data_IF_041062741953
#
_entry.id   IF_041062741953
#
_cell.length_a   1.000
_cell.length_b   1.000
_cell.length_c   1.000
_cell.angle_alpha   90.00
_cell.angle_beta   90.00
_cell.angle_gamma   90.00
#
_symmetry.space_group_name_H-M   'P 1'
#
loop_
_entity.id
_entity.type
_entity.pdbx_description
1 polymer ?
#
# COMPACT_ATOMS: atom_id res chain seq x y z
N UNK A 1 -14.69 7.47 0.20
CA UNK A 1 -14.95 6.88 -1.09
C UNK A 1 -13.77 6.67 -1.24
N UNK A 2 -13.19 7.38 -1.63
CA UNK A 2 -11.75 7.51 -2.52
C UNK A 2 -11.05 6.30 -1.50
N UNK A 3 -10.78 6.06 -0.08
CA UNK A 3 -9.72 5.06 0.13
C UNK A 3 -10.43 3.51 -0.13
N UNK A 4 -11.87 3.25 0.20
CA UNK A 4 -12.22 1.50 -0.37
C UNK A 4 -11.94 1.57 -1.83
N UNK A 5 -11.33 2.24 -2.55
CA UNK A 5 -10.91 1.92 -3.88
C UNK A 5 -9.85 1.35 -4.16
N UNK A 6 -9.07 1.96 -2.95
CA UNK A 6 -7.75 0.80 -2.95
C UNK A 6 -7.56 -0.88 -2.65
N UNK A 7 -8.77 -1.25 -2.38
CA UNK A 7 -8.82 -2.33 -1.72
C UNK A 7 -10.16 -3.25 -2.95
N UNK A 8 -9.49 -4.30 -2.89
CA UNK A 8 -10.06 -5.80 -4.04
C UNK A 8 -9.02 -5.10 -5.15
N UNK A 9 -8.07 -4.07 -5.72
CA UNK A 9 -7.59 -3.72 -6.91
C UNK A 9 -6.39 -4.46 -6.65
N UNK A 10 -6.19 -5.05 -7.73
CA UNK A 10 -4.70 -5.01 -7.67
C UNK A 10 -3.75 -4.12 -8.65
N UNK A 11 -2.67 -3.90 -8.14
CA UNK A 11 -1.67 -2.35 -8.01
C UNK A 11 -0.43 -2.65 -8.34
N UNK A 12 0.26 -2.22 -9.21
CA UNK A 12 1.62 -2.11 -9.73
C UNK A 12 2.30 -1.03 -8.48
N UNK A 13 3.33 -1.45 -8.17
CA UNK A 13 3.89 -0.39 -7.13
C UNK A 13 5.14 0.63 -8.04
N UNK A 14 5.47 1.39 -7.71
CA UNK A 14 6.53 2.47 -8.07
C UNK A 14 6.86 3.42 -7.07
N UNK A 15 8.13 3.72 -6.99
CA UNK A 15 8.65 4.94 -5.91
C UNK A 15 8.42 6.13 -6.75
N UNK A 16 8.25 7.11 -6.06
CA UNK A 16 8.25 8.40 -6.54
C UNK A 16 9.52 9.67 -5.57
N UNK A 17 10.05 10.37 -6.34
CA UNK A 17 10.69 11.29 -5.37
C UNK A 17 9.77 12.36 -5.64
N UNK A 18 10.10 13.81 -4.62
CA UNK A 18 9.10 14.67 -4.65
C UNK A 18 8.33 15.26 -5.39
N UNK A 19 7.28 15.72 -5.61
CA UNK A 19 6.53 16.04 -7.06
C UNK A 19 6.99 17.68 -6.53
N UNK A 20 7.57 18.60 -7.48
CA UNK A 20 8.05 19.91 -7.77
C UNK A 20 7.17 20.31 -8.26
N UNK A 21 6.23 21.27 -7.39
CA UNK A 21 4.86 21.91 -8.07
C UNK A 21 5.30 23.93 -7.94
N UNK A 22 6.15 24.25 -7.67
CA UNK A 22 6.58 25.32 -7.13
C UNK A 22 6.17 26.71 -8.28
N UNK A 23 5.86 26.27 -9.76
CA UNK A 23 5.82 27.03 -10.73
C UNK A 23 4.33 27.37 -10.88
N UNK A 24 3.63 26.51 -10.35
CA UNK A 24 1.82 26.41 -10.64
C UNK A 24 1.05 26.97 -9.55
N UNK A 25 1.93 26.13 -8.32
CA UNK A 25 0.32 25.87 -7.00
C UNK A 25 1.60 26.03 -5.62
N UNK A 26 1.40 26.74 -4.52
CA UNK A 26 1.73 26.27 -3.59
C UNK A 26 1.69 24.71 -2.36
N UNK A 27 0.74 23.65 -2.90
CA UNK A 27 0.16 22.87 -2.05
C UNK A 27 -0.40 22.08 -3.25
N UNK A 28 -0.19 21.01 -3.81
CA UNK A 28 -0.55 19.42 -4.52
C UNK A 28 -2.29 19.11 -3.80
N UNK A 29 -1.82 18.95 -2.34
CA UNK A 29 -2.63 18.01 -1.76
C UNK A 29 -4.06 19.18 -0.58
N UNK A 30 -4.85 18.39 -1.08
CA UNK A 30 -6.16 19.06 -0.56
C UNK A 30 -5.90 20.35 -1.15
N UNK A 31 -6.29 21.02 -2.90
CA UNK A 31 -5.91 21.75 -2.93
C UNK A 31 -6.63 21.33 -4.42
N UNK A 32 -8.20 21.16 -4.52
CA UNK A 32 -9.29 21.13 -5.80
C UNK A 32 -8.85 21.92 -6.51
N UNK A 33 -8.22 23.18 -6.77
CA UNK A 33 -8.22 23.74 -8.15
C UNK A 33 -6.60 23.06 -8.86
N UNK A 34 -5.15 23.16 -7.91
CA UNK A 34 -4.64 22.05 -8.79
C UNK A 34 -4.97 21.08 -9.06
N UNK A 35 -5.72 20.39 -8.28
CA UNK A 35 -6.04 18.87 -8.85
C UNK A 35 -6.79 18.89 -10.06
N UNK A 36 -7.45 19.65 -10.49
CA UNK A 36 -8.24 20.43 -11.69
C UNK A 36 -7.66 20.65 -12.32
N UNK A 37 -6.62 21.24 -12.60
CA UNK A 37 -5.64 21.90 -13.25
C UNK A 37 -4.83 20.46 -13.70
N UNK A 38 -3.95 19.78 -13.02
CA UNK A 38 -3.17 18.75 -13.49
C UNK A 38 -4.30 17.56 -13.95
N UNK A 39 -5.55 17.34 -13.61
CA UNK A 39 -6.35 16.29 -14.49
C UNK A 39 -6.60 17.10 -15.67
N UNK A 40 -6.55 18.08 -16.07
CA UNK A 40 -7.27 18.71 -17.34
C UNK A 40 -5.95 18.51 -18.18
N UNK A 41 -4.61 18.53 -17.41
CA UNK A 41 -3.49 18.59 -18.33
C UNK A 41 -2.93 16.88 -18.61
N UNK A 42 -3.48 16.31 -17.91
CA UNK A 42 -3.11 15.06 -18.04
C UNK A 42 -3.91 14.35 -19.24
N UNK A 43 -5.48 14.48 -19.03
CA UNK A 43 -6.75 14.41 -20.03
C UNK A 43 -6.00 15.35 -21.66
N UNK A 44 -5.63 16.26 -21.61
CA UNK A 44 -5.01 16.90 -22.98
C UNK A 44 -3.85 16.09 -23.51
N UNK A 45 -3.05 15.56 -22.72
CA UNK A 45 -1.67 15.15 -22.81
C UNK A 45 -2.25 13.63 -23.57
N UNK A 46 -3.56 13.27 -23.16
CA UNK A 46 -3.82 11.68 -23.14
C UNK A 46 -4.75 11.44 -24.64
N UNK A 47 -5.72 12.79 -24.31
CA UNK A 47 -6.45 13.23 -25.93
C UNK A 47 -5.49 13.47 -27.60
N UNK A 48 -4.83 14.14 -26.89
CA UNK A 48 -3.73 14.57 -28.12
C UNK A 48 -2.13 13.55 -28.64
N UNK A 49 -2.01 12.30 -27.32
CA UNK A 49 -1.46 11.54 -27.92
C UNK A 49 -1.99 10.08 -28.26
N UNK A 50 -3.44 10.87 -28.77
CA UNK A 50 -4.15 9.51 -29.27
C UNK A 50 -4.36 9.81 -31.21
N UNK A 51 -3.50 10.75 -31.47
CA UNK A 51 -3.22 11.01 -33.04
C UNK A 51 -2.09 10.54 -33.50
N UNK A 52 -1.47 9.72 -33.99
CA UNK A 52 -1.97 8.31 -34.47
C UNK A 52 -0.52 7.46 -33.73
N UNK A 53 -1.14 6.44 -33.52
CA UNK A 53 -0.66 5.05 -33.62
C UNK A 53 -0.78 4.00 -34.71
N UNK A 54 0.04 5.25 -35.99
CA UNK A 54 -0.37 4.75 -36.77
C UNK A 54 1.06 4.29 -37.86
N UNK A 55 2.03 4.87 -37.30
CA UNK A 55 3.28 5.00 -37.86
C UNK A 55 4.56 4.45 -36.80
N UNK A 56 4.92 3.60 -36.30
CA UNK A 56 5.75 2.79 -35.86
C UNK A 56 5.57 1.31 -35.64
N UNK A 57 5.33 0.69 -36.70
CA UNK A 57 5.43 -0.86 -36.89
C UNK A 57 6.83 -1.09 -37.50
N UNK A 58 8.28 -0.64 -36.55
CA UNK A 58 9.26 -1.55 -37.30
C UNK A 58 10.87 -2.06 -36.05
N UNK A 59 9.76 -3.19 -35.52
CA UNK A 59 11.10 -3.31 -33.99
C UNK A 59 10.63 -4.87 -33.59
N UNK A 60 11.34 -5.92 -34.27
CA UNK A 60 10.70 -7.60 -33.83
C UNK A 60 10.27 -7.85 -32.42
N UNK A 61 9.48 -7.84 -32.11
CA UNK A 61 8.54 -9.01 -30.98
C UNK A 61 8.86 -8.81 -29.22
N UNK A 62 7.96 -9.01 -28.97
CA UNK A 62 6.70 -9.66 -28.46
C UNK A 62 5.62 -9.13 -26.93
N UNK A 63 4.29 -8.51 -26.84
CA UNK A 63 3.96 -8.80 -26.25
C UNK A 63 2.46 -8.46 -25.93
N UNK A 64 1.74 -9.30 -25.90
CA UNK A 64 0.32 -9.44 -25.86
C UNK A 64 -0.85 -8.47 -25.34
N UNK A 65 -0.21 -6.97 -25.06
CA UNK A 65 -0.58 -6.34 -24.06
C UNK A 65 -1.38 -4.73 -25.22
N UNK A 66 -0.83 -4.82 -26.08
CA UNK A 66 -1.25 -3.67 -27.25
C UNK A 66 -2.50 -3.71 -27.60
N UNK A 67 -3.57 -4.54 -27.70
CA UNK A 67 -4.79 -5.04 -27.63
C UNK A 67 -5.74 -4.53 -26.52
N UNK A 68 -5.33 -4.51 -25.47
CA UNK A 68 -5.92 -3.82 -24.42
C UNK A 68 -6.30 -2.20 -24.50
N UNK A 69 -5.43 -1.50 -25.05
CA UNK A 69 -5.82 0.05 -25.44
C UNK A 69 -6.49 0.41 -26.35
N UNK A 70 -6.53 -0.84 -27.37
CA UNK A 70 -7.26 -0.66 -28.93
C UNK A 70 -8.60 -0.76 -28.39
N UNK A 71 -9.09 -1.32 -27.15
CA UNK A 71 -10.82 -1.78 -26.98
C UNK A 71 -11.11 -0.70 -25.76
N UNK A 72 -9.76 0.20 -24.81
CA UNK A 72 -10.41 0.83 -24.20
C UNK A 72 -11.73 2.45 -24.50
N UNK A 73 -11.76 2.26 -25.67
CA UNK A 73 -12.53 3.93 -26.68
C UNK A 73 -11.75 4.96 -25.76
N UNK A 74 -12.88 5.83 -26.28
CA UNK A 74 -12.28 6.98 -25.93
C UNK A 74 -12.17 7.88 -24.69
N UNK A 75 -11.68 8.67 -24.30
CA UNK A 75 -11.56 9.00 -23.23
C UNK A 75 -12.44 10.02 -22.74
N UNK A 76 -13.33 9.84 -21.31
CA UNK A 76 -14.69 10.30 -21.17
C UNK A 76 -14.64 11.54 -19.95
N UNK A 77 -13.85 10.93 -18.82
CA UNK A 77 -13.08 11.61 -18.14
C UNK A 77 -11.75 11.35 -17.32
N UNK A 78 -11.59 12.46 -16.70
CA UNK A 78 -9.90 12.37 -16.38
C UNK A 78 -10.44 12.99 -14.72
N UNK A 79 -10.21 12.54 -13.42
CA UNK A 79 -10.41 12.91 -11.93
C UNK A 79 -8.96 13.04 -11.38
N UNK A 80 -8.92 13.51 -10.32
CA UNK A 80 -7.68 14.39 -9.19
C UNK A 80 -8.49 14.36 -8.14
N UNK A 81 -8.72 13.59 -6.84
CA UNK A 81 -9.28 13.32 -5.75
C UNK A 81 -8.17 13.46 -4.90
N UNK A 82 -8.26 14.65 -3.77
CA UNK A 82 -8.07 14.09 -2.46
C UNK A 82 -8.32 12.68 -1.96
N UNK A 83 -7.25 11.93 -1.08
CA UNK A 83 -7.57 11.00 -0.27
C UNK A 83 -6.89 11.86 1.31
N UNK A 84 -7.89 12.13 2.02
CA UNK A 84 -8.10 12.69 3.38
C UNK A 84 -7.45 11.68 4.42
N UNK A 85 -7.90 10.34 4.52
CA UNK A 85 -7.04 9.34 5.19
C UNK A 85 -6.99 7.78 4.74
N UNK A 86 -6.04 7.44 5.21
CA UNK A 86 -5.29 5.79 4.99
C UNK A 86 -6.11 5.23 5.61
N UNK A 87 -7.02 5.55 6.68
CA UNK A 87 -7.70 4.38 7.70
C UNK A 87 -8.68 3.75 6.77
N UNK A 88 -8.93 2.81 6.73
CA UNK A 88 -10.05 1.71 6.40
C UNK A 88 -11.14 1.94 7.07
N UNK A 89 -10.90 2.24 8.36
CA UNK A 89 -12.26 1.74 9.37
C UNK A 89 -12.95 2.90 9.65
N UNK A 90 -12.54 4.09 9.34
CA UNK A 90 -13.63 5.83 9.80
C UNK A 90 -14.33 6.07 8.34
N UNK A 91 -14.97 4.86 7.78
CA UNK A 91 -15.78 5.45 6.72
C UNK A 91 -17.24 5.73 7.57
N UNK A 92 -17.47 5.35 8.85
CA UNK A 92 -18.78 5.83 9.23
C UNK A 92 -19.40 6.91 10.26
N UNK A 93 -18.39 8.13 10.04
CA UNK A 93 -19.02 9.27 10.71
C UNK A 93 -18.97 10.73 10.00
N UNK A 94 -19.39 10.98 8.82
CA UNK A 94 -19.76 11.90 8.87
C UNK A 94 -21.07 12.39 9.25
N UNK A 95 -20.38 13.50 9.87
CA UNK A 95 -21.52 14.20 11.35
C UNK A 95 -22.50 14.99 10.15
N UNK A 96 -23.78 14.65 11.01
CA UNK A 96 -24.99 15.49 10.72
C UNK A 96 -24.52 16.85 11.51
N UNK A 97 -25.00 18.05 10.76
CA UNK A 97 -24.90 19.15 11.12
C UNK A 97 -26.40 19.37 11.66
N UNK A 98 -27.08 18.89 12.65
CA UNK A 98 -28.62 19.44 12.59
C UNK A 98 -28.76 18.36 13.59
N UNK A 99 -28.66 19.12 15.04
CA UNK A 99 -30.12 19.35 16.01
C UNK A 99 -29.06 19.80 17.19
N UNK A 100 -30.12 21.55 17.21
CA UNK A 100 -29.58 22.23 17.93
C UNK A 100 -30.66 22.35 19.44
N UNK A 101 -29.88 22.54 20.64
CA UNK A 101 -30.68 23.00 22.18
C UNK A 101 -31.00 22.02 22.76
N UNK A 102 -30.45 21.79 23.72
CA UNK A 102 -31.03 22.61 24.97
C UNK A 102 -30.13 22.34 26.02
N UNK A 103 -29.79 23.09 27.15
CA UNK A 103 -29.22 23.48 27.89
C UNK A 103 -30.30 22.96 29.16
N UNK A 104 -30.22 22.72 30.74
CA UNK A 104 -29.92 23.98 31.50
C UNK A 104 -28.88 23.33 32.87
N UNK A 105 -28.01 24.90 33.41
CA UNK A 105 -27.92 25.38 34.23
C UNK A 105 -27.12 24.27 35.08
N UNK A 106 -25.75 24.61 36.04
CA UNK A 106 -25.30 24.57 37.55
C UNK A 106 -23.64 24.84 37.56
N UNK A 107 -23.89 25.61 39.06
CA UNK A 107 -22.85 27.04 38.92
C UNK A 107 -21.44 26.52 38.42
N UNK A 108 -20.85 28.28 38.41
CA UNK A 108 -19.46 28.16 38.16
C UNK A 108 -18.76 28.23 39.40
N UNK A 109 -17.55 27.47 39.46
CA UNK A 109 -16.32 28.05 40.35
C UNK A 109 -14.89 28.20 39.22
N UNK A 110 -14.77 29.56 39.84
CA UNK A 110 -13.46 30.71 39.17
C UNK A 110 -12.09 29.75 39.29
N UNK A 111 -11.23 29.63 38.48
CA UNK A 111 -9.90 29.94 38.37
C UNK A 111 -9.23 30.53 37.27
N UNK A 112 -8.25 31.51 37.12
CA UNK A 112 -7.35 31.07 36.65
C UNK A 112 -7.51 31.39 34.61
N UNK A 113 -7.38 32.74 34.91
CA UNK A 113 -7.06 33.36 33.46
C UNK A 113 -5.36 33.39 33.05
N UNK A 114 -5.60 32.20 32.22
CA UNK A 114 -4.10 31.71 31.09
C UNK A 114 -4.38 31.66 30.01
N UNK A 115 -3.99 32.95 29.59
CA UNK A 115 -4.17 33.35 28.06
C UNK A 115 -3.63 32.22 26.92
N UNK A 116 -4.43 31.38 26.28
CA UNK A 116 -4.25 30.23 25.55
C UNK A 116 -3.72 31.16 24.56
N UNK A 117 -2.41 30.74 23.66
CA UNK A 117 -2.35 31.27 22.50
C UNK A 117 -2.97 30.25 21.70
N UNK A 118 -3.18 30.38 20.50
CA UNK A 118 -4.03 29.84 19.33
C UNK A 118 -2.96 28.49 19.05
N UNK A 119 -4.01 27.25 19.57
CA UNK A 119 -3.96 25.92 19.29
C UNK A 119 -3.72 25.78 18.00
N UNK A 120 -2.61 25.94 17.27
CA UNK A 120 -2.63 25.38 15.36
C UNK A 120 -2.79 23.77 15.75
N UNK A 121 -4.00 23.50 15.12
CA UNK A 121 -4.57 22.23 14.82
C UNK A 121 -3.51 22.31 13.24
N UNK A 122 -2.82 20.92 13.61
CA UNK A 122 -2.39 20.24 12.70
C UNK A 122 -3.29 20.15 11.48
N UNK A 123 -3.11 21.31 10.26
CA UNK A 123 -4.09 20.72 9.01
C UNK A 123 -4.32 19.07 8.84
N UNK A 124 -5.44 18.52 8.28
CA UNK A 124 -5.35 17.54 8.06
C UNK A 124 -4.37 17.25 7.10
N UNK A 125 -3.06 16.72 7.01
CA UNK A 125 -2.18 16.41 5.66
C UNK A 125 -2.99 15.02 4.89
N UNK A 126 -2.88 15.15 4.19
CA UNK A 126 -4.38 14.42 3.15
C UNK A 126 -3.05 13.07 2.70
N UNK A 127 -3.73 11.73 3.27
CA UNK A 127 -3.29 10.48 2.69
C UNK A 127 -2.35 10.77 1.70
N UNK A 128 -3.35 11.34 0.27
CA UNK A 128 -2.39 10.95 -0.91
C UNK A 128 -3.51 11.70 -1.91
N UNK A 129 -3.21 11.25 -3.32
CA UNK A 129 -3.85 11.43 -4.53
C UNK A 129 -4.94 10.64 -4.96
N UNK A 130 -6.12 10.32 -5.42
CA UNK A 130 -6.21 9.14 -5.94
C UNK A 130 -6.71 9.80 -7.60
N UNK A 131 -6.18 9.54 -8.37
CA UNK A 131 -6.33 9.91 -10.31
C UNK A 131 -7.29 8.66 -11.05
N UNK A 132 -8.22 8.79 -11.44
CA UNK A 132 -9.09 8.13 -12.23
C UNK A 132 -9.50 8.42 -13.34
N UNK A 133 -9.12 7.83 -14.15
CA UNK A 133 -9.32 7.96 -15.84
C UNK A 133 -10.25 7.15 -16.01
N UNK A 134 -11.37 7.51 -16.98
CA UNK A 134 -12.79 6.72 -17.21
C UNK A 134 -12.49 6.92 -18.60
N UNK A 135 -12.70 5.97 -19.44
CA UNK A 135 -12.96 5.66 -20.79
C UNK A 135 -14.18 5.36 -21.22
N UNK A 136 -14.70 4.85 -22.50
CA UNK A 136 -15.84 4.10 -23.00
C UNK A 136 -15.96 2.84 -21.59
N UNK A 137 -15.05 1.99 -22.44
CA UNK A 137 -15.16 0.52 -22.18
C UNK A 137 -14.43 0.62 -20.92
N UNK A 138 -13.73 1.15 -19.95
CA UNK A 138 -12.78 0.71 -18.87
C UNK A 138 -12.48 1.90 -18.17
N UNK A 139 -12.28 1.32 -16.75
CA UNK A 139 -11.86 2.92 -15.73
C UNK A 139 -10.13 2.42 -15.43
N UNK A 140 -9.56 2.83 -15.14
CA UNK A 140 -8.65 3.25 -15.23
C UNK A 140 -7.89 3.89 -13.83
N UNK A 141 -7.23 3.69 -12.96
CA UNK A 141 -6.53 4.05 -11.43
C UNK A 141 -4.88 3.80 -11.29
N UNK A 142 -4.75 5.25 -10.55
CA UNK A 142 -4.04 5.20 -9.53
C UNK A 142 -4.01 6.23 -8.69
N UNK A 143 -3.35 5.59 -7.75
CA UNK A 143 -2.90 6.58 -6.49
C UNK A 143 -1.63 6.91 -5.90
N UNK A 144 -1.40 8.12 -5.65
CA UNK A 144 -0.18 8.61 -4.83
C UNK A 144 -0.35 8.73 -3.66
N UNK A 145 0.90 7.97 -2.58
CA UNK A 145 0.28 7.97 -0.95
C UNK A 145 1.28 8.56 -0.78
N UNK A 146 1.31 8.94 0.91
CA UNK A 146 2.18 9.49 1.86
C UNK A 146 1.63 8.74 3.19
N UNK A 147 2.92 8.40 4.08
CA UNK A 147 2.30 8.21 5.52
C UNK A 147 1.67 9.14 6.57
N UNK A 148 1.75 10.43 6.39
CA UNK A 148 1.31 11.50 6.93
C UNK A 148 -0.10 11.29 7.58
N UNK A 149 -1.11 10.78 7.24
CA UNK A 149 -2.10 10.21 7.32
C UNK A 149 -2.41 8.71 7.82
N UNK A 150 -1.76 8.22 8.53
CA UNK A 150 -1.96 6.90 8.94
C UNK A 150 -1.95 7.21 10.68
N UNK A 151 -2.58 6.53 11.30
CA UNK A 151 -2.53 6.39 12.76
C UNK A 151 -1.15 6.24 13.18
N UNK A 152 -0.29 6.43 13.83
CA UNK A 152 0.66 6.03 14.68
C UNK A 152 0.54 5.02 15.48
N UNK A 153 0.72 3.37 14.98
CA UNK A 153 0.57 2.43 15.75
C UNK A 153 2.39 2.79 16.73
N UNK A 154 1.92 3.36 17.83
CA UNK A 154 3.13 3.33 18.74
C UNK A 154 4.30 2.38 19.06
N UNK A 155 5.61 2.72 17.94
CA UNK A 155 6.55 2.32 18.14
C UNK A 155 7.21 3.69 18.97
N UNK A 156 7.50 3.53 19.98
CA UNK A 156 8.66 4.30 20.59
C UNK A 156 10.01 4.66 19.93
N UNK A 157 9.98 5.25 18.87
CA UNK A 157 11.20 5.56 18.10
C UNK A 157 11.17 7.21 18.67
N UNK A 158 11.99 7.71 19.83
CA UNK A 158 12.24 8.97 20.21
C UNK A 158 12.67 9.72 19.44
N UNK A 159 12.32 10.31 18.00
CA UNK A 159 13.09 11.68 17.36
C UNK A 159 12.56 12.56 18.16
N UNK A 160 13.98 13.01 18.38
CA UNK A 160 14.10 14.34 18.69
C UNK A 160 13.71 15.14 17.92
N UNK A 161 13.02 17.07 17.66
CA UNK A 161 12.99 17.66 16.50
C UNK A 161 14.37 18.00 15.74
N UNK A 162 14.89 17.22 14.39
CA UNK A 162 15.65 17.75 13.79
C UNK A 162 15.81 19.21 13.71
N UNK A 163 16.72 20.05 14.23
CA UNK A 163 16.37 21.39 14.02
C UNK A 163 16.85 21.62 12.59
N UNK A 164 16.17 21.92 11.51
CA UNK A 164 16.59 22.38 10.06
C UNK A 164 17.82 23.41 10.30
N UNK A 165 18.55 23.15 9.57
CA UNK A 165 19.71 24.39 9.27
C UNK A 165 19.29 24.73 8.03
N UNK A 166 19.25 26.13 8.12
CA UNK A 166 18.95 26.93 7.49
C UNK A 166 19.66 27.12 6.02
N UNK A 167 19.11 26.40 4.93
CA UNK A 167 19.13 26.90 3.87
C UNK A 167 17.60 25.94 3.20
N UNK A 168 16.51 26.47 3.38
CA UNK A 168 15.36 26.05 2.90
C UNK A 168 15.10 26.96 1.65
N UNK A 169 15.63 27.09 0.33
CA UNK A 169 15.26 27.89 -0.74
C UNK A 169 13.57 27.28 -0.77
N UNK A 170 12.72 27.97 -0.73
CA UNK A 170 11.32 27.75 -0.69
C UNK A 170 10.92 26.50 -1.47
N UNK A 171 11.33 25.57 -2.00
CA UNK A 171 10.99 24.64 -2.67
C UNK A 171 9.67 23.99 -2.63
N UNK A 172 8.41 24.22 -3.30
CA UNK A 172 7.18 23.67 -2.86
C UNK A 172 7.61 22.32 -3.76
N UNK A 173 7.34 21.57 -2.78
CA UNK A 173 7.74 20.26 -3.50
C UNK A 173 6.91 19.22 -2.42
N UNK A 174 6.04 18.67 -2.83
CA UNK A 174 5.14 17.46 -2.04
C UNK A 174 5.87 16.29 -2.27
N UNK A 175 5.91 15.43 -0.81
CA UNK A 175 6.38 14.06 -0.97
C UNK A 175 4.96 12.99 -0.40
N UNK A 176 5.32 12.39 -1.72
CA UNK A 176 4.32 10.86 -2.38
C UNK A 176 5.02 9.80 -2.65
N UNK A 177 5.74 8.96 -1.27
CA UNK A 177 6.69 8.03 -2.37
C UNK A 177 6.13 7.10 -2.83
N UNK A 178 4.79 7.02 -2.58
CA UNK A 178 4.37 5.24 -3.69
C UNK A 178 3.33 5.88 -4.63
N UNK A 179 3.66 5.29 -5.78
CA UNK A 179 2.96 5.16 -6.87
C UNK A 179 2.00 3.70 -6.65
N UNK A 180 1.06 3.89 -6.96
CA UNK A 180 0.19 2.70 -7.14
C UNK A 180 -0.49 2.85 -8.49
N UNK A 181 -0.52 2.16 -9.71
CA UNK A 181 -1.07 2.08 -10.95
C UNK A 181 -1.70 0.92 -10.95
N UNK A 182 -3.24 0.85 -12.04
CA UNK A 182 -4.27 0.09 -12.40
C UNK A 182 -3.90 0.24 -14.11
N UNK A 183 -3.23 0.43 -14.79
CA UNK A 183 -3.01 0.70 -16.38
C UNK A 183 -2.36 -0.34 -16.72
N UNK A 184 -2.67 0.09 -18.26
CA UNK A 184 -1.75 -0.93 -19.06
C UNK A 184 -0.64 -0.64 -19.48
N UNK A 185 0.45 -1.10 -19.98
CA UNK A 185 1.85 -0.87 -19.98
C UNK A 185 2.22 0.33 -20.80
N UNK A 186 1.42 0.81 -21.51
CA UNK A 186 1.68 2.23 -22.53
C UNK A 186 0.81 3.20 -21.60
N UNK A 187 -0.10 2.95 -21.55
CA UNK A 187 -0.94 3.99 -20.65
C UNK A 187 -0.22 4.58 -19.51
N UNK A 188 0.30 3.66 -18.55
CA UNK A 188 1.04 3.61 -17.46
C UNK A 188 2.63 4.48 -18.14
N UNK A 189 3.39 3.89 -18.77
CA UNK A 189 4.67 5.13 -19.27
C UNK A 189 3.84 6.50 -19.72
N UNK A 190 2.91 6.25 -20.39
CA UNK A 190 2.66 8.21 -20.71
C UNK A 190 2.04 8.60 -19.78
N UNK A 191 1.17 8.29 -18.69
CA UNK A 191 1.20 8.46 -16.97
C UNK A 191 2.97 8.94 -16.07
N UNK A 192 3.55 8.33 -16.19
CA UNK A 192 4.97 8.64 -15.97
C UNK A 192 5.63 9.59 -16.12
N UNK A 193 5.41 9.31 -17.51
CA UNK A 193 6.01 10.54 -18.27
C UNK A 193 5.36 11.63 -18.00
N UNK A 194 4.70 12.00 -17.93
CA UNK A 194 3.47 13.19 -17.54
C UNK A 194 3.38 13.76 -16.15
N UNK A 195 3.94 12.74 -15.09
CA UNK A 195 4.87 13.04 -13.96
C UNK A 195 5.95 13.52 -13.66
N UNK A 196 6.98 13.06 -14.80
CA UNK A 196 8.22 13.66 -14.57
C UNK A 196 8.49 14.58 -15.27
N UNK A 197 7.48 15.00 -16.11
CA UNK A 197 7.40 16.34 -17.18
C UNK A 197 7.04 17.02 -16.78
N UNK A 198 5.97 17.36 -15.66
CA UNK A 198 5.18 18.06 -14.88
C UNK A 198 5.98 18.75 -13.59
N UNK A 199 6.12 17.18 -12.71
CA UNK A 199 6.61 17.83 -11.55
C UNK A 199 8.40 17.26 -11.24
N UNK A 200 9.18 17.25 -12.19
CA UNK A 200 10.59 17.46 -11.87
C UNK A 200 10.85 16.27 -11.25
N UNK A 201 10.32 14.93 -11.03
CA UNK A 201 9.70 13.29 -10.39
C UNK A 201 10.50 12.37 -11.35
N UNK A 202 11.04 10.99 -10.53
CA UNK A 202 11.60 10.35 -10.61
C UNK A 202 10.90 9.21 -10.20
N UNK A 203 10.48 8.50 -11.58
CA UNK A 203 9.84 7.18 -11.08
C UNK A 203 10.43 6.05 -11.49
N UNK A 204 10.41 5.06 -10.16
CA UNK A 204 10.91 3.88 -10.63
C UNK A 204 10.34 2.50 -10.23
N UNK A 205 10.16 1.36 -10.63
CA UNK A 205 9.45 0.16 -10.19
C UNK A 205 9.92 -0.33 -8.43
N UNK A 206 9.27 -0.73 -7.84
CA UNK A 206 8.92 -0.58 -6.28
C UNK A 206 9.57 -2.09 -6.17
N UNK A 207 10.60 -2.73 -6.43
CA UNK A 207 11.25 -4.05 -6.05
C UNK A 207 11.24 -4.34 -4.24
N UNK A 208 10.37 -5.20 -3.86
CA UNK A 208 10.33 -5.54 -2.61
C UNK A 208 11.36 -6.72 -2.48
N UNK A 209 11.75 -6.81 -1.38
CA UNK A 209 12.85 -8.04 -1.26
C UNK A 209 11.99 -9.40 -0.37
N UNK A 210 12.75 -10.67 -0.48
CA UNK A 210 11.85 -11.56 -0.09
C UNK A 210 11.87 -11.44 1.59
N UNK A 211 12.88 -10.58 2.24
CA UNK A 211 12.47 -10.67 3.64
C UNK A 211 11.84 -9.64 3.90
N UNK A 212 11.17 -8.67 3.08
CA UNK A 212 10.16 -7.76 3.38
C UNK A 212 8.82 -8.00 3.12
N UNK A 213 8.43 -9.48 1.98
CA UNK A 213 7.69 -10.17 1.52
C UNK A 213 7.04 -10.82 2.69
N UNK A 214 8.33 -12.12 3.24
CA UNK A 214 7.78 -12.55 4.67
C UNK A 214 7.53 -11.67 5.83
N UNK A 215 8.65 -10.50 5.90
CA UNK A 215 7.85 -9.56 6.97
C UNK A 215 6.40 -9.71 7.01
N UNK A 216 6.07 -9.29 5.86
CA UNK A 216 4.65 -8.78 5.64
C UNK A 216 3.52 -9.46 5.83
N UNK A 217 3.54 -10.95 5.71
CA UNK A 217 3.52 -11.57 6.26
C UNK A 217 2.83 -12.13 7.69
N UNK A 218 4.08 -12.23 8.23
CA UNK A 218 4.23 -12.57 9.74
C UNK A 218 3.33 -11.59 10.38
N UNK A 219 3.75 -9.90 10.25
CA UNK A 219 2.97 -8.93 10.38
C UNK A 219 1.76 -8.59 10.12
N UNK A 220 1.49 -8.98 9.22
CA UNK A 220 -0.43 -9.41 8.60
C UNK A 220 -0.81 -10.46 9.92
N UNK A 221 -0.37 -11.50 10.23
CA UNK A 221 -1.06 -12.73 10.51
C UNK A 221 -0.77 -12.17 12.39
N UNK A 222 0.43 -11.63 12.87
CA UNK A 222 0.02 -11.11 14.37
C UNK A 222 -0.37 -9.90 14.34
N UNK A 223 -1.00 -9.19 13.02
CA UNK A 223 -1.79 -7.84 13.45
C UNK A 223 -3.52 -8.30 14.04
N UNK A 224 -3.78 -10.04 13.14
CA UNK A 224 -5.24 -10.61 13.01
C UNK A 224 -5.23 -11.48 14.40
N UNK A 225 -4.05 -11.61 15.22
CA UNK A 225 -4.07 -11.92 16.29
C UNK A 225 -3.75 -11.42 17.95
N UNK A 226 -3.71 -10.05 17.44
CA UNK A 226 -3.05 -8.89 18.25
C UNK A 226 -4.73 -8.54 19.27
N UNK A 227 -5.52 -8.57 18.75
CA UNK A 227 -7.39 -8.32 19.22
C UNK A 227 -7.83 -9.52 20.49
N UNK A 228 -7.54 -9.39 22.25
CA UNK A 228 -7.40 -10.78 22.96
C UNK A 228 -8.99 -10.95 22.95
N UNK A 229 -8.88 -11.87 22.15
CA UNK A 229 -9.86 -12.87 22.20
C UNK A 229 -10.17 -13.23 20.60
N UNK A 230 -9.83 -13.28 19.36
CA UNK A 230 -9.60 -13.76 18.45
C UNK A 230 -8.64 -14.92 18.49
N UNK A 231 -9.72 -16.43 18.32
CA UNK A 231 -9.12 -17.62 18.22
C UNK A 231 -8.26 -17.92 16.99
N UNK A 232 -7.56 -18.40 16.59
CA UNK A 232 -6.66 -19.18 15.37
C UNK A 232 -7.30 -19.49 14.24
N UNK A 233 -8.54 -19.68 14.71
CA UNK A 233 -9.95 -19.88 13.71
C UNK A 233 -10.34 -18.52 12.59
N UNK A 234 -10.75 -17.23 13.20
CA UNK A 234 -10.65 -16.61 12.69
C UNK A 234 -9.73 -15.94 11.72
N UNK A 235 -8.59 -16.28 12.19
CA UNK A 235 -7.46 -15.78 11.32
C UNK A 235 -7.31 -16.66 9.79
N UNK A 236 -7.63 -18.49 10.23
CA UNK A 236 -7.59 -19.16 8.86
C UNK A 236 -8.59 -18.82 7.78
N UNK A 237 -10.03 -18.26 8.45
CA UNK A 237 -10.81 -17.71 7.97
C UNK A 237 -10.53 -16.52 6.76
N UNK A 238 -9.62 -15.61 7.65
CA UNK A 238 -9.57 -14.46 7.00
C UNK A 238 -8.25 -15.12 5.89
N UNK A 239 -7.28 -15.43 6.59
CA UNK A 239 -5.96 -16.04 5.24
C UNK A 239 -6.69 -16.94 4.37
N UNK A 240 -7.38 -18.29 4.60
CA UNK A 240 -8.25 -19.00 3.57
C UNK A 240 -6.76 -20.01 3.45
N UNK A 241 -6.14 -19.76 2.47
CA UNK A 241 -4.91 -20.47 1.61
C UNK A 241 -3.76 -19.83 1.13
N UNK A 242 -2.82 -20.07 1.42
CA UNK A 242 -1.50 -19.79 1.72
C UNK A 242 -0.91 -20.50 0.06
N UNK A 243 -0.48 -19.57 -0.66
CA UNK A 243 0.50 -19.27 -1.45
C UNK A 243 2.06 -18.45 -1.42
N UNK A 244 2.73 -19.10 -1.50
CA UNK A 244 4.51 -19.54 -1.54
C UNK A 244 5.21 -19.11 -2.97
N UNK A 245 5.21 -18.42 -3.57
CA UNK A 245 5.98 -18.56 -4.96
C UNK A 245 7.40 -18.40 -5.12
N UNK A 246 8.39 -19.43 -5.17
CA UNK A 246 10.17 -19.25 -4.26
C UNK A 246 10.46 -19.19 -5.85
N UNK A 247 11.38 -18.25 -6.22
CA UNK A 247 11.99 -18.00 -7.44
C UNK A 247 13.58 -18.79 -7.45
N UNK A 248 14.21 -18.85 -8.14
CA UNK A 248 15.31 -19.56 -8.25
C UNK A 248 16.21 -18.83 -9.40
N UNK A 249 17.76 -18.32 -8.90
CA UNK A 249 18.20 -17.60 -10.31
C UNK A 249 18.70 -18.78 -11.20
N UNK A 250 19.14 -18.32 -12.24
CA UNK A 250 19.60 -19.27 -13.58
C UNK A 250 20.99 -19.52 -13.00
N UNK A 251 21.80 -19.31 -12.42
CA UNK A 251 23.25 -19.53 -11.94
C UNK A 251 22.84 -21.01 -10.73
N UNK A 252 22.29 -20.80 -10.22
CA UNK A 252 21.70 -22.20 -9.69
C UNK A 252 20.72 -23.44 -9.91
N UNK A 253 19.63 -23.09 -10.65
CA UNK A 253 18.74 -23.82 -11.32
C UNK A 253 18.49 -22.98 -12.78
N UNK A 254 19.02 -23.55 -13.70
CA UNK A 254 18.98 -23.13 -15.08
C UNK A 254 17.10 -23.46 -15.79
N UNK A 255 17.24 -24.75 -15.38
CA UNK A 255 15.98 -24.95 -15.77
C UNK A 255 14.81 -24.93 -14.54
N UNK A 256 15.00 -25.02 -13.25
CA UNK A 256 13.89 -24.72 -12.61
C UNK A 256 13.76 -23.21 -11.70
N UNK A 257 12.45 -22.36 -13.00
CA UNK A 257 12.68 -20.70 -12.55
C UNK A 257 12.04 -20.62 -11.64
N UNK A 258 11.00 -21.57 -10.76
CA UNK A 258 10.05 -21.33 -10.10
C UNK A 258 8.98 -22.69 -9.37
N UNK A 259 9.52 -22.45 -7.81
CA UNK A 259 8.55 -23.02 -7.61
C UNK A 259 7.54 -22.53 -6.26
N UNK A 260 6.04 -23.34 -7.38
CA UNK A 260 4.56 -22.49 -6.06
C UNK A 260 4.40 -23.84 -4.62
N UNK A 261 4.57 -22.98 -3.48
CA UNK A 261 3.76 -24.31 -2.76
C UNK A 261 2.70 -23.64 -2.29
N UNK A 262 1.79 -24.66 -2.12
CA UNK A 262 0.20 -23.97 -1.68
C UNK A 262 0.17 -24.98 0.02
N UNK A 263 -0.58 -23.80 0.72
CA UNK A 263 -0.66 -24.65 1.80
C UNK A 263 -2.88 -24.17 2.10
N UNK A 264 -3.23 -25.91 1.98
CA UNK A 264 -4.78 -25.66 1.97
C UNK A 264 -5.37 -24.96 3.43
N UNK A 265 -6.27 -24.52 3.35
CA UNK A 265 -6.88 -23.96 4.49
C UNK A 265 -6.99 -24.87 5.71
N UNK A 266 -6.93 -25.89 5.55
CA UNK A 266 -7.59 -27.13 6.72
C UNK A 266 -6.28 -27.70 7.36
N UNK A 267 -4.99 -27.27 6.82
CA UNK A 267 -3.85 -27.50 7.43
C UNK A 267 -3.12 -26.29 8.08
N UNK A 268 -3.68 -24.80 7.35
CA UNK A 268 -3.12 -23.72 8.24
C UNK A 268 -2.92 -23.59 9.24
N UNK A 269 -4.18 -23.74 9.94
CA UNK A 269 -4.65 -23.88 11.58
C UNK A 269 -3.69 -24.61 11.95
N UNK A 270 -2.74 -25.78 11.98
CA UNK A 270 -2.03 -26.28 12.45
C UNK A 270 -0.63 -25.65 12.65
N UNK A 271 0.12 -24.91 11.67
CA UNK A 271 0.70 -24.16 11.65
C UNK A 271 0.81 -22.59 12.33
N UNK A 272 -0.01 -22.36 12.56
CA UNK A 272 -0.62 -21.17 13.36
C UNK A 272 -0.48 -21.83 14.63
N UNK A 273 -1.34 -22.57 15.46
CA UNK A 273 -1.39 -23.19 16.62
C UNK A 273 0.24 -23.69 16.81
N UNK A 274 1.10 -24.94 16.06
CA UNK A 274 2.95 -24.38 16.22
C UNK A 274 3.48 -23.64 16.57
N UNK A 275 3.10 -22.66 16.05
CA UNK A 275 3.38 -21.06 16.14
C UNK A 275 3.40 -20.63 17.18
N UNK A 276 2.40 -20.61 17.69
CA UNK A 276 2.10 -19.99 19.19
C UNK A 276 2.43 -20.86 20.17
N UNK A 277 3.15 -22.20 20.46
CA UNK A 277 3.34 -22.68 21.38
C UNK A 277 4.30 -22.14 22.07
N UNK A 278 4.92 -21.20 21.50
CA UNK A 278 6.36 -20.38 22.08
C UNK A 278 6.27 -18.90 23.27
N UNK A 279 6.41 -18.92 24.57
CA UNK A 279 6.48 -18.28 25.43
C UNK A 279 6.18 -16.81 24.44
N UNK A 280 4.82 -16.02 24.47
CA UNK A 280 4.46 -14.66 23.96
C UNK A 280 5.29 -13.61 22.78
N UNK A 281 6.02 -14.97 21.90
CA UNK A 281 6.82 -14.30 20.77
C UNK A 281 5.71 -14.31 19.54
N UNK A 282 5.59 -13.37 18.95
CA UNK A 282 5.09 -12.85 17.52
C UNK A 282 5.27 -14.60 16.61
N UNK A 283 4.46 -14.43 15.83
CA UNK A 283 3.95 -15.85 15.05
C UNK A 283 4.41 -15.64 14.01
N UNK A 284 5.65 -16.54 13.75
CA UNK A 284 6.78 -17.12 12.50
C UNK A 284 5.92 -18.19 11.66
N UNK A 285 4.97 -18.03 11.28
CA UNK A 285 4.21 -19.01 10.52
C UNK A 285 5.75 -19.70 9.28
N UNK A 286 6.16 -18.81 8.77
CA UNK A 286 7.18 -19.24 7.33
C UNK A 286 8.60 -19.87 8.27
N UNK A 287 8.91 -19.77 9.69
CA UNK A 287 10.19 -20.86 10.41
C UNK A 287 9.25 -21.78 10.45
N UNK A 288 8.26 -22.15 11.06
CA UNK A 288 7.79 -23.00 10.87
C UNK A 288 7.50 -24.37 9.54
N UNK A 289 7.05 -22.82 9.02
CA UNK A 289 6.55 -23.62 7.41
C UNK A 289 8.34 -24.12 7.12
N UNK A 290 9.67 -23.37 7.26
CA UNK A 290 10.70 -23.92 6.96
C UNK A 290 11.27 -24.86 7.61
N UNK A 291 11.26 -25.01 9.06
CA UNK A 291 11.47 -26.28 9.56
C UNK A 291 10.45 -27.68 8.88
N UNK A 292 9.35 -27.15 8.06
CA UNK A 292 8.59 -28.38 7.86
C UNK A 292 9.11 -28.69 6.29
N UNK A 293 9.50 -27.93 5.42
CA UNK A 293 9.87 -28.44 4.35
C UNK A 293 11.40 -28.78 4.61
N UNK A 294 11.88 -28.44 5.21
CA UNK A 294 13.56 -29.14 6.00
C UNK A 294 13.27 -30.60 5.96
N UNK A 295 12.37 -30.88 7.02
CA UNK A 295 11.91 -32.39 7.74
C UNK A 295 11.43 -33.32 6.51
N UNK A 296 10.64 -32.68 6.16
CA UNK A 296 9.99 -33.92 5.33
C UNK A 296 9.84 -33.53 3.82
N UNK A 297 10.46 -32.62 3.22
CA UNK A 297 10.94 -32.58 2.01
C UNK A 297 12.56 -32.38 1.83
N UNK A 298 13.48 -32.57 2.54
CA UNK A 298 14.45 -32.08 2.60
C UNK A 298 15.16 -31.27 1.73
N UNK A 299 14.29 -29.66 2.12
CA UNK A 299 14.21 -28.62 1.77
C UNK A 299 14.98 -27.48 2.57
N UNK A 300 15.91 -26.89 2.50
CA UNK A 300 16.68 -26.05 3.57
C UNK A 300 15.86 -24.53 2.72
N UNK A 301 15.12 -24.26 2.82
CA UNK A 301 14.85 -22.71 2.64
C UNK A 301 15.05 -21.78 3.84
N UNK A 302 15.47 -20.76 3.63
CA UNK A 302 15.03 -19.46 4.98
C UNK A 302 13.70 -19.11 4.20
N UNK A 303 12.88 -18.79 4.64
CA UNK A 303 11.42 -18.07 4.11
C UNK A 303 11.43 -16.87 5.63
N UNK A 304 11.89 -17.24 6.47
CA UNK A 304 12.07 -15.99 7.99
C UNK A 304 12.62 -14.84 7.36
N UNK A 305 13.58 -14.59 6.81
CA UNK A 305 14.13 -13.54 6.52
C UNK A 305 14.92 -13.43 7.90
N UNK A 306 15.03 -13.95 8.66
CA UNK A 306 15.81 -13.31 10.12
C UNK A 306 16.87 -12.70 10.29
N UNK A 307 17.21 -11.99 11.47
CA UNK A 307 18.27 -11.27 11.95
C UNK A 307 19.58 -11.63 11.51
N UNK A 308 19.99 -13.04 11.00
CA UNK A 308 21.05 -13.60 10.97
C UNK A 308 22.06 -12.80 10.11
N UNK A 309 23.05 -12.08 10.26
CA UNK A 309 23.63 -12.00 9.39
C UNK A 309 24.20 -12.97 8.09
N UNK A 310 24.21 -12.18 6.90
CA UNK A 310 24.54 -12.93 5.73
C UNK A 310 25.85 -13.85 6.03
N UNK A 311 26.22 -14.71 6.46
CA UNK A 311 27.30 -15.58 6.34
C UNK A 311 27.75 -15.25 4.96
N UNK A 312 28.89 -14.84 4.23
CA UNK A 312 28.93 -14.93 2.55
C UNK A 312 29.10 -16.42 2.16
N UNK A 313 29.37 -17.07 3.11
CA UNK A 313 28.87 -18.63 2.67
C UNK A 313 27.09 -19.25 2.32
N UNK A 314 26.25 -18.86 3.11
CA UNK A 314 24.88 -18.72 2.79
C UNK A 314 24.27 -17.65 1.48
N UNK A 315 24.77 -17.99 0.67
CA UNK A 315 23.67 -17.32 -0.42
C UNK A 315 22.59 -18.15 -0.59
N UNK A 316 21.66 -16.90 -0.23
CA UNK A 316 19.90 -17.66 -0.22
C UNK A 316 19.91 -17.99 -1.86
N UNK A 317 19.87 -18.58 -2.28
CA UNK A 317 20.17 -19.46 -3.69
C UNK A 317 18.44 -19.64 -3.98
N UNK A 318 17.22 -19.58 -3.07
CA UNK A 318 16.17 -19.52 -3.05
C UNK A 318 15.69 -18.04 -2.55
N UNK A 319 14.53 -17.84 -3.23
CA UNK A 319 14.13 -16.23 -2.43
C UNK A 319 12.40 -16.37 -3.33
N UNK A 320 11.99 -16.03 -1.84
CA UNK A 320 10.78 -15.54 -1.96
C UNK A 320 9.81 -14.95 -2.98
N UNK A 321 9.36 -14.84 -3.56
CA UNK A 321 9.02 -13.79 -4.67
C UNK A 321 7.80 -13.14 -4.80
N UNK A 322 6.94 -14.17 -4.15
CA UNK A 322 5.37 -13.89 -3.83
C UNK A 322 4.63 -14.50 -3.38
N UNK A 323 3.96 -13.47 -2.37
CA UNK A 323 2.73 -13.93 -1.65
C UNK A 323 1.05 -14.17 -1.60
N UNK A 324 0.42 -15.20 -1.99
CA UNK A 324 -0.99 -14.99 -2.11
C UNK A 324 -1.70 -15.51 -0.76
N UNK A 325 -2.75 -14.49 -0.61
CA UNK A 325 -3.41 -15.48 0.56
C UNK A 325 -4.61 -14.64 0.49
N UNK A 326 -6.19 -14.93 1.12
CA UNK A 326 -7.21 -14.70 1.06
C UNK A 326 -7.20 -12.90 1.52
N UNK A 327 -6.21 -12.89 2.04
CA UNK A 327 -6.44 -11.45 2.49
C UNK A 327 -5.82 -10.75 1.75
N UNK A 328 -4.53 -10.46 1.32
CA UNK A 328 -3.59 -9.80 0.05
C UNK A 328 -3.18 -10.72 -1.08
N UNK A 329 -2.37 -10.01 -1.63
CA UNK A 329 -1.42 -10.40 -2.58
C UNK A 329 0.06 -9.78 -2.36
N UNK A 330 1.14 -9.93 -2.70
CA UNK A 330 2.48 -9.32 -2.66
C UNK A 330 3.03 -9.75 -3.82
N UNK A 331 3.82 -8.70 -4.41
CA UNK A 331 5.46 -9.97 -4.85
C UNK A 331 6.24 -8.69 -4.82
N UNK A 332 7.40 -9.62 -5.48
CA UNK A 332 8.78 -9.05 -4.97
C UNK A 332 8.73 -7.78 -6.53
N UNK A 333 7.91 -8.25 -7.86
CA UNK A 333 8.13 -7.63 -8.72
C UNK A 333 7.34 -6.44 -8.43
N UNK A 334 6.91 -5.52 -7.56
CA UNK A 334 6.16 -4.40 -6.77
C UNK A 334 4.29 -5.01 -7.28
N UNK A 335 3.99 -6.10 -7.49
CA UNK A 335 2.69 -6.28 -7.41
C UNK A 335 1.92 -6.22 -6.44
N UNK A 336 1.26 -6.01 -5.71
CA UNK A 336 0.31 -5.15 -4.29
C UNK A 336 -1.55 -5.89 -4.50
N UNK A 337 -2.34 -6.38 -3.90
CA UNK A 337 -3.72 -6.82 -3.78
C UNK A 337 -3.97 -6.41 -2.09
N UNK A 338 -4.70 -5.59 -1.98
CA UNK A 338 -5.70 -6.16 -0.67
C UNK A 338 -6.72 -6.21 -0.66
N UNK A 339 -7.37 -6.80 0.02
CA UNK A 339 -8.38 -7.93 0.00
C UNK A 339 -9.43 -7.73 1.40
N UNK A 340 -10.36 -6.65 1.37
CA UNK A 340 -11.19 -6.44 2.53
C UNK A 340 -12.46 -5.92 2.05
N UNK A 341 -13.34 -6.35 3.05
CA UNK A 341 -14.91 -5.85 2.26
C UNK A 341 -14.87 -4.28 2.99
N UNK A 342 -15.54 -3.05 2.07
CA UNK A 342 -15.33 -1.79 3.05
C UNK A 342 -16.44 -2.03 4.05
N UNK A 343 -16.61 -0.72 5.10
CA UNK A 343 -17.39 -0.58 6.14
C UNK A 343 -18.85 -0.65 5.06
N UNK A 344 -19.85 -1.03 5.50
CA UNK A 344 -21.60 -0.90 5.13
C UNK A 344 -22.18 -0.43 5.96
N UNK A 345 -22.26 1.16 5.97
CA UNK A 345 -23.43 1.68 7.33
C UNK A 345 -24.43 1.27 7.71
N UNK A 346 -24.60 1.09 8.60
CA UNK A 346 -25.83 0.09 9.16
C UNK A 346 -26.85 0.07 8.50
N UNK A 347 -27.25 -1.84 7.72
CA UNK A 347 -28.35 -1.66 7.92
C UNK A 347 -28.66 -3.03 8.17
N UNK A 348 -29.58 -3.36 9.19
CA UNK A 348 -30.14 -5.06 9.23
C UNK A 348 -28.78 -5.21 10.43
N UNK A 349 -29.48 -6.17 11.56
CA UNK A 349 -28.62 -6.98 12.44
C UNK A 349 -28.09 -8.39 12.12
N UNK A 350 -26.48 -8.38 11.78
CA UNK A 350 -26.67 -9.87 10.95
C UNK A 350 -25.73 -9.93 10.59
N UNK A 351 -24.70 -10.39 11.92
CA UNK A 351 -23.15 -11.11 12.19
C UNK A 351 -21.97 -9.97 12.42
N UNK A 352 -22.40 -9.57 14.15
CA UNK A 352 -20.86 -9.11 14.61
C UNK A 352 -19.94 -9.73 14.21
N UNK A 353 -20.01 -11.01 14.50
CA UNK A 353 -18.69 -12.08 13.56
C UNK A 353 -17.97 -12.05 12.59
N UNK A 354 -18.71 -11.68 11.38
CA UNK A 354 -18.53 -11.61 10.10
C UNK A 354 -17.57 -9.62 10.06
N UNK A 355 -18.43 -8.98 10.90
CA UNK A 355 -17.82 -7.19 10.67
C UNK A 355 -17.14 -7.44 11.89
N UNK A 356 -16.53 -8.21 12.82
CA UNK A 356 -15.17 -8.50 13.65
C UNK A 356 -14.36 -8.82 12.49
N UNK A 357 -14.40 -9.61 11.78
CA UNK A 357 -13.46 -10.12 10.80
C UNK A 357 -13.34 -9.64 9.88
N UNK A 358 -14.43 -8.94 9.28
CA UNK A 358 -14.10 -7.66 8.51
C UNK A 358 -12.57 -6.22 8.87
N UNK A 359 -13.67 -5.83 9.98
CA UNK A 359 -12.27 -5.35 10.89
C UNK A 359 -11.08 -5.12 10.86
N UNK A 360 -10.88 -6.44 11.35
CA UNK A 360 -9.40 -6.98 11.73
C UNK A 360 -8.64 -7.05 10.45
N UNK A 361 -9.78 -7.62 8.97
CA UNK A 361 -9.08 -7.60 8.25
C UNK A 361 -8.20 -6.12 6.81
N UNK A 362 -9.54 -5.27 8.03
CA UNK A 362 -9.22 -4.01 7.26
C UNK A 362 -7.73 -3.40 7.61
N UNK A 363 -7.83 -3.48 9.07
CA UNK A 363 -6.91 -3.02 10.42
C UNK A 363 -5.10 -3.97 9.79
N UNK A 364 -5.81 -5.29 8.97
CA UNK A 364 -4.38 -5.77 8.68
C UNK A 364 -3.96 -5.50 7.42
N UNK A 365 -5.05 -5.01 6.80
CA UNK A 365 -4.62 -4.17 4.96
C UNK A 365 -3.89 -2.99 5.59
N UNK A 366 -4.15 -2.29 6.24
CA UNK A 366 -3.74 -0.78 6.45
C UNK A 366 -2.34 -0.95 7.36
N UNK A 367 -2.30 -1.85 8.15
CA UNK A 367 -0.78 -2.37 8.09
C UNK A 367 -0.04 -2.05 7.42
N UNK A 368 -0.13 -3.31 6.26
CA UNK A 368 0.66 -3.83 5.04
C UNK A 368 0.71 -2.32 4.69
N UNK A 369 -0.54 -1.68 4.04
CA UNK A 369 0.13 -0.49 3.29
C UNK A 369 1.15 0.44 3.75
N UNK A 370 0.81 0.43 5.31
CA UNK A 370 1.71 0.87 5.81
C UNK A 370 3.21 0.74 6.20
N UNK A 371 3.72 -0.44 5.81
CA UNK A 371 4.89 -0.85 5.87
C UNK A 371 5.78 -0.92 4.77
N UNK A 372 4.73 -0.60 3.28
CA UNK A 372 4.90 -0.64 2.14
C UNK A 372 5.29 0.60 1.74
N UNK A 373 4.47 1.61 2.28
CA UNK A 373 5.28 2.89 2.40
C UNK A 373 6.06 3.43 2.92
N UNK A 374 6.50 2.67 4.38
CA UNK A 374 7.58 2.94 4.77
C UNK A 374 8.94 2.25 3.88
N UNK A 375 8.87 1.16 3.50
CA UNK A 375 9.73 1.02 2.30
C UNK A 375 9.81 1.60 0.84
N UNK A 376 9.04 2.17 0.44
CA UNK A 376 9.20 2.80 -0.79
C UNK A 376 10.12 4.23 -0.01
N UNK A 377 10.07 4.61 0.80
CA UNK A 377 10.50 6.08 1.68
C UNK A 377 12.01 5.37 2.05
N UNK A 378 12.21 4.43 2.39
CA UNK A 378 13.77 3.69 3.05
C UNK A 378 15.16 3.49 2.59
N UNK A 379 14.47 3.83 1.08
CA UNK A 379 15.27 2.90 0.03
C UNK A 379 16.14 4.01 -0.81
N UNK A 380 16.08 5.32 -0.21
CA UNK A 380 17.43 6.36 -0.25
C UNK A 380 18.59 6.50 -0.05
N UNK A 381 18.69 5.69 1.34
CA UNK A 381 19.81 5.95 1.68
C UNK A 381 20.68 4.22 1.51
N UNK A 382 20.22 3.43 1.03
CA UNK A 382 21.21 2.16 0.10
C UNK A 382 22.15 2.56 -1.10
N UNK A 383 21.41 3.41 -1.37
CA UNK A 383 22.38 3.57 -2.94
C UNK A 383 23.60 5.35 -2.95
N UNK A 384 23.69 5.61 -1.87
CA UNK A 384 24.89 6.23 -1.08
C UNK A 384 25.96 5.18 -0.92
N UNK A 385 26.28 3.83 -0.75
CA UNK A 385 27.11 3.71 -0.41
C UNK A 385 27.33 2.20 -1.65
N UNK A 386 27.94 2.22 -2.51
CA UNK A 386 28.38 1.58 -3.45
C UNK A 386 29.95 2.16 -3.67
#
# INVERSE_FOLDING_TARGET
MAQTSLLNTSWILHRLSPLHHGRDFDSLVNNPAALKFYATRLRDQLTASSFPLALQSSGPLPTTDDDSLSRTGALQSCTWESISSLSFSDTGHERDPENGSQAPDGPQSRARTQRSAPSHTPSPQGGGILVKLEYENATYKAALLTLSSLPAFQTEATSKPRTRTRSQTQTHATHLPLLLTRFPAPLRQTFVSFLSSTFDTYCSPLRLPSRFIGTALNTYINTLNSEDGSGSMDVVEIVKELHLTLSFPASVSPDLRTLNVTIPRDSLGGFLDVGNNGTGSELNVLAVLSSYLEEHLAMKFDLSGGNAEPTPKEQDYVRLSRIACGGFVLGGDGKLKLVAAPPVGDNDGSNTAADRKNLLALRACEVLLSDTLRRAEMSEDENQKS
#
